data_IF_805169838542
#
_entry.id   IF_805169838542
#
_cell.length_a   1.000
_cell.length_b   1.000
_cell.length_c   1.000
_cell.angle_alpha   90.00
_cell.angle_beta   90.00
_cell.angle_gamma   90.00
#
_symmetry.space_group_name_H-M   'P 1'
#
loop_
_entity.id
_entity.type
_entity.pdbx_description
1 polymer ?
#
# COMPACT_ATOMS: atom_id res chain seq x y z
N UNK A 1 -42.43 -27.68 56.90
CA UNK A 1 -41.36 -26.90 56.85
C UNK A 1 -41.57 -25.83 55.20
N UNK A 2 -41.61 -24.63 55.58
CA UNK A 2 -41.74 -23.44 54.52
C UNK A 2 -39.99 -23.70 54.04
N UNK A 3 -40.02 -23.94 52.73
CA UNK A 3 -38.04 -24.04 51.88
C UNK A 3 -38.53 -22.32 51.42
N UNK A 4 -37.45 -21.84 52.23
CA UNK A 4 -37.21 -20.03 51.92
C UNK A 4 -37.08 -20.03 50.49
N UNK A 5 -37.63 -19.56 49.84
CA UNK A 5 -37.55 -18.87 48.50
C UNK A 5 -36.49 -17.60 48.44
N UNK A 6 -35.68 -18.08 47.77
CA UNK A 6 -34.52 -17.26 47.66
C UNK A 6 -34.88 -15.78 47.65
N UNK A 7 -34.10 -14.80 48.35
CA UNK A 7 -34.46 -13.67 48.09
C UNK A 7 -34.53 -13.36 46.65
N UNK A 8 -33.64 -13.83 45.47
CA UNK A 8 -33.44 -13.44 44.52
C UNK A 8 -34.71 -13.80 43.35
N UNK A 9 -35.38 -14.66 43.75
CA UNK A 9 -36.37 -14.55 43.11
C UNK A 9 -37.68 -13.97 43.21
N UNK A 10 -38.10 -13.20 44.59
CA UNK A 10 -38.50 -11.98 44.87
C UNK A 10 -38.22 -10.74 43.67
N UNK A 11 -37.17 -10.79 43.39
CA UNK A 11 -37.35 -9.66 42.09
C UNK A 11 -38.26 -9.47 40.89
N UNK A 12 -38.73 -8.34 40.51
CA UNK A 12 -39.56 -8.30 39.12
C UNK A 12 -38.57 -8.75 37.80
N UNK A 13 -39.22 -9.81 36.98
CA UNK A 13 -38.46 -10.40 35.91
C UNK A 13 -37.58 -9.74 35.37
N UNK A 14 -38.02 -8.27 35.25
CA UNK A 14 -37.35 -7.18 34.06
C UNK A 14 -35.91 -6.57 34.82
N UNK A 15 -36.03 -6.34 36.27
CA UNK A 15 -34.85 -6.31 36.80
C UNK A 15 -33.90 -7.51 37.07
N UNK A 16 -34.54 -8.62 37.46
CA UNK A 16 -33.46 -9.45 37.37
C UNK A 16 -33.02 -10.34 35.29
N UNK A 17 -33.77 -9.52 34.15
CA UNK A 17 -33.60 -9.67 33.00
C UNK A 17 -32.15 -8.19 32.72
N UNK A 18 -32.06 -7.24 33.54
CA UNK A 18 -30.86 -6.47 33.36
C UNK A 18 -29.63 -6.78 34.00
N UNK A 19 -29.92 -7.43 35.12
CA UNK A 19 -28.69 -7.70 35.57
C UNK A 19 -28.55 -9.44 35.42
N UNK A 20 -29.03 -10.00 34.51
CA UNK A 20 -28.43 -11.36 33.61
C UNK A 20 -27.73 -10.78 32.02
N UNK A 21 -28.27 -9.56 32.06
CA UNK A 21 -27.66 -8.38 30.72
C UNK A 21 -26.28 -7.79 31.17
N UNK A 22 -26.40 -7.32 32.75
CA UNK A 22 -25.39 -7.24 32.77
C UNK A 22 -24.19 -7.83 33.43
N UNK A 23 -24.49 -9.05 33.92
CA UNK A 23 -23.53 -10.24 34.13
C UNK A 23 -23.03 -10.58 32.80
N UNK A 24 -23.66 -10.93 32.06
CA UNK A 24 -23.31 -10.90 30.03
C UNK A 24 -22.62 -10.11 29.80
N UNK A 25 -22.98 -9.05 30.23
CA UNK A 25 -21.94 -7.63 29.65
C UNK A 25 -20.80 -7.85 29.67
N UNK A 26 -20.00 -8.69 31.17
CA UNK A 26 -19.03 -8.03 32.00
C UNK A 26 -18.86 -9.69 31.46
N UNK A 27 -19.29 -11.07 30.89
CA UNK A 27 -18.22 -12.06 30.75
C UNK A 27 -17.01 -12.31 29.71
N UNK A 28 -16.84 -11.36 28.78
CA UNK A 28 -16.03 -10.97 27.53
C UNK A 28 -16.46 -11.86 26.54
N UNK A 29 -17.75 -11.70 26.07
CA UNK A 29 -18.11 -12.39 25.05
C UNK A 29 -18.00 -13.93 24.82
N UNK A 30 -17.69 -14.65 25.99
CA UNK A 30 -17.66 -16.10 26.60
C UNK A 30 -19.32 -16.73 26.32
N UNK A 31 -19.97 -16.12 26.86
CA UNK A 31 -21.48 -16.43 27.08
C UNK A 31 -21.66 -17.97 28.16
N UNK A 32 -20.55 -18.48 28.97
CA UNK A 32 -20.56 -19.49 29.78
C UNK A 32 -21.41 -19.33 31.23
N UNK A 33 -21.64 -17.95 31.30
CA UNK A 33 -22.90 -17.53 32.78
C UNK A 33 -24.48 -18.14 32.29
N UNK A 34 -24.45 -17.48 31.24
CA UNK A 34 -25.45 -18.09 30.61
C UNK A 34 -26.04 -19.65 30.67
N UNK A 35 -25.01 -20.39 30.28
CA UNK A 35 -25.37 -21.71 30.59
C UNK A 35 -24.95 -22.03 32.28
N UNK A 36 -24.77 -21.55 32.97
CA UNK A 36 -24.62 -21.33 34.80
C UNK A 36 -25.82 -20.80 35.07
N UNK A 37 -26.60 -19.33 34.69
CA UNK A 37 -27.50 -18.92 35.21
C UNK A 37 -28.63 -19.95 34.51
N UNK A 38 -28.86 -20.54 33.25
CA UNK A 38 -30.04 -21.26 33.43
C UNK A 38 -30.38 -22.73 33.82
N UNK A 39 -29.05 -22.91 34.99
CA UNK A 39 -28.68 -24.61 35.78
C UNK A 39 -29.13 -23.84 37.01
N UNK A 40 -29.50 -22.94 37.44
CA UNK A 40 -30.18 -22.79 38.76
C UNK A 40 -30.96 -23.03 39.57
N UNK A 41 -31.99 -22.32 38.80
CA UNK A 41 -33.31 -22.78 38.46
C UNK A 41 -34.39 -22.53 37.48
N UNK A 42 -35.90 -23.44 38.09
CA UNK A 42 -36.29 -23.44 36.27
C UNK A 42 -37.39 -21.77 36.16
N UNK A 43 -37.49 -21.13 36.99
CA UNK A 43 -37.71 -19.34 36.81
C UNK A 43 -36.64 -18.98 36.16
N UNK A 44 -35.16 -19.31 36.51
CA UNK A 44 -33.83 -18.38 35.75
C UNK A 44 -33.64 -18.99 34.23
N UNK A 45 -33.97 -20.54 34.08
CA UNK A 45 -34.21 -20.88 32.91
C UNK A 45 -34.94 -20.12 31.98
N UNK A 46 -36.09 -20.25 32.41
CA UNK A 46 -37.13 -19.43 31.61
C UNK A 46 -36.74 -18.07 31.09
N UNK A 47 -36.22 -17.36 32.23
CA UNK A 47 -35.37 -16.22 31.78
C UNK A 47 -34.55 -16.27 31.40
N UNK A 48 -33.69 -16.99 31.25
CA UNK A 48 -32.25 -17.16 29.66
C UNK A 48 -33.08 -17.67 28.59
N UNK A 49 -34.30 -17.92 28.39
CA UNK A 49 -34.81 -18.22 26.86
C UNK A 49 -35.25 -17.09 27.05
N UNK A 50 -35.89 -16.18 27.29
CA UNK A 50 -35.82 -14.71 27.41
C UNK A 50 -36.03 -14.14 26.02
N UNK A 51 -36.22 -13.67 24.97
CA UNK A 51 -35.98 -13.14 23.58
C UNK A 51 -35.34 -11.92 23.58
N UNK A 52 -35.68 -10.56 24.59
CA UNK A 52 -34.43 -9.51 24.90
C UNK A 52 -33.32 -10.26 25.46
N UNK A 53 -33.06 -10.92 26.01
CA UNK A 53 -31.67 -11.66 26.37
C UNK A 53 -30.83 -12.27 25.25
N UNK A 54 -31.62 -12.51 24.72
CA UNK A 54 -30.74 -13.49 23.12
C UNK A 54 -30.95 -12.29 22.10
N UNK A 55 -31.38 -11.08 21.69
CA UNK A 55 -31.36 -9.87 21.15
C UNK A 55 -30.37 -9.17 21.44
N UNK A 56 -30.10 -9.16 22.74
CA UNK A 56 -28.70 -8.47 23.29
C UNK A 56 -27.68 -9.15 22.87
N UNK A 57 -28.00 -10.53 23.20
CA UNK A 57 -26.40 -11.10 23.03
C UNK A 57 -26.21 -11.72 21.57
N UNK A 58 -27.40 -11.38 20.66
CA UNK A 58 -27.17 -11.18 18.97
C UNK A 58 -26.80 -9.84 18.47
N UNK A 59 -27.25 -8.45 19.09
CA UNK A 59 -27.17 -7.47 18.58
C UNK A 59 -25.63 -7.47 19.53
N UNK A 60 -24.84 -7.66 20.48
CA UNK A 60 -23.67 -7.32 21.15
C UNK A 60 -22.88 -8.64 20.09
N UNK A 61 -23.15 -9.70 19.58
CA UNK A 61 -22.15 -10.33 18.66
C UNK A 61 -22.27 -10.06 17.46
N UNK A 62 -23.16 -9.44 17.05
CA UNK A 62 -23.59 -9.18 15.19
C UNK A 62 -23.49 -7.76 14.93
N UNK A 63 -23.51 -6.55 16.39
CA UNK A 63 -22.84 -5.09 15.34
C UNK A 63 -21.42 -5.39 15.02
N UNK A 64 -20.99 -6.30 14.75
CA UNK A 64 -19.45 -6.69 13.66
C UNK A 64 -20.60 -7.06 12.62
N UNK A 65 -20.77 -6.03 11.42
CA UNK A 65 -21.70 -6.65 10.51
C UNK A 65 -21.63 -7.80 9.47
N UNK A 66 -20.79 -8.77 9.36
CA UNK A 66 -20.84 -9.77 8.49
C UNK A 66 -21.66 -10.79 8.36
N UNK A 67 -22.34 -10.69 10.20
CA UNK A 67 -22.89 -12.56 10.50
C UNK A 67 -24.29 -11.96 10.50
N UNK A 68 -25.42 -11.01 10.32
CA UNK A 68 -26.67 -10.71 10.35
C UNK A 68 -26.78 -11.07 8.44
N UNK A 69 -26.21 -10.53 7.27
CA UNK A 69 -25.91 -11.07 5.90
C UNK A 69 -25.86 -12.59 5.94
N UNK A 70 -24.85 -13.30 6.88
CA UNK A 70 -24.89 -14.62 6.37
C UNK A 70 -26.17 -15.55 7.58
N UNK A 71 -27.06 -14.94 8.47
CA UNK A 71 -27.94 -15.55 9.28
C UNK A 71 -29.25 -15.35 8.50
N UNK A 72 -29.42 -14.03 7.98
CA UNK A 72 -30.46 -13.73 6.94
C UNK A 72 -30.58 -13.57 5.74
N UNK A 73 -29.31 -14.24 4.99
CA UNK A 73 -29.37 -14.71 3.77
C UNK A 73 -30.25 -13.98 2.48
N UNK A 74 -30.64 -12.40 2.92
CA UNK A 74 -31.32 -11.51 2.18
C UNK A 74 -30.59 -10.05 2.01
N UNK A 75 -29.52 -9.84 2.11
CA UNK A 75 -29.15 -8.58 1.13
C UNK A 75 -28.74 -9.31 -0.26
N UNK A 76 -29.88 -8.64 -1.56
CA UNK A 76 -29.46 -8.46 -2.60
C UNK A 76 -28.01 -8.64 -3.25
N UNK A 77 -27.69 -10.41 -3.37
CA UNK A 77 -26.18 -9.77 -3.88
C UNK A 77 -26.63 -10.15 -5.57
N UNK A 78 -25.31 -8.78 -5.97
CA UNK A 78 -25.75 -8.59 -7.67
C UNK A 78 -25.58 -10.47 -8.47
N UNK A 79 -26.38 -10.86 -9.19
CA UNK A 79 -26.71 -11.51 -9.54
C UNK A 79 -25.78 -12.63 -10.42
N UNK A 80 -24.21 -12.19 -10.63
CA UNK A 80 -22.91 -13.09 -10.87
C UNK A 80 -22.11 -12.90 -9.27
N UNK A 81 -22.70 -12.58 -8.85
CA UNK A 81 -22.31 -12.86 -6.87
C UNK A 81 -22.96 -13.98 -6.46
N UNK A 82 -24.06 -14.03 -7.01
CA UNK A 82 -25.26 -15.60 -6.36
C UNK A 82 -24.72 -16.41 -7.17
N UNK A 83 -24.34 -17.13 -7.83
CA UNK A 83 -23.87 -17.57 -8.82
C UNK A 83 -22.30 -18.42 -8.60
N UNK A 84 -21.59 -17.28 -7.91
CA UNK A 84 -20.12 -17.59 -7.00
C UNK A 84 -20.51 -17.92 -5.93
N UNK A 85 -21.33 -17.30 -5.17
CA UNK A 85 -21.33 -18.17 -3.83
C UNK A 85 -22.49 -19.86 -3.62
N UNK A 86 -23.71 -20.11 -5.09
CA UNK A 86 -23.95 -21.59 -5.24
C UNK A 86 -22.82 -21.80 -5.90
N UNK A 87 -21.97 -21.82 -6.42
CA UNK A 87 -20.58 -22.82 -6.96
C UNK A 87 -19.70 -22.43 -5.67
N UNK A 88 -19.41 -21.89 -5.05
CA UNK A 88 -18.67 -22.27 -3.22
C UNK A 88 -19.31 -23.39 -2.71
N UNK A 89 -21.02 -23.18 -2.59
CA UNK A 89 -21.65 -24.11 -1.85
C UNK A 89 -21.40 -25.41 -2.47
N UNK A 90 -21.39 -25.66 -3.71
CA UNK A 90 -21.63 -26.50 -4.27
C UNK A 90 -19.91 -27.38 -3.71
N UNK A 91 -19.21 -26.52 -3.99
CA UNK A 91 -17.23 -27.03 -3.26
C UNK A 91 -17.22 -27.23 -2.17
N UNK A 92 -17.91 -26.67 -0.90
CA UNK A 92 -17.98 -27.10 0.40
C UNK A 92 -19.25 -28.48 0.44
N UNK A 93 -18.96 -29.18 0.02
CA UNK A 93 -19.87 -30.23 0.16
C UNK A 93 -19.43 -30.82 1.32
N UNK A 94 -20.30 -30.56 2.51
CA UNK A 94 -21.03 -31.35 3.37
C UNK A 94 -21.67 -30.41 4.40
N UNK A 95 -22.97 -30.99 4.77
CA UNK A 95 -23.69 -30.04 6.37
C UNK A 95 -24.06 -28.80 6.26
N UNK A 96 -25.08 -28.51 4.86
CA UNK A 96 -25.88 -27.07 5.45
C UNK A 96 -27.47 -27.73 4.37
N UNK A 97 -27.76 -28.23 5.33
CA UNK A 97 -29.77 -28.42 4.94
C UNK A 97 -30.36 -27.33 4.59
N UNK A 98 -30.64 -26.83 3.35
CA UNK A 98 -31.04 -26.14 2.38
C UNK A 98 -33.17 -25.83 3.42
N UNK A 99 -33.31 -24.89 4.06
CA UNK A 99 -34.69 -25.15 3.90
C UNK A 99 -34.30 -23.27 3.74
N UNK A 100 -34.97 -22.83 3.10
CA UNK A 100 -35.60 -22.18 2.11
C UNK A 100 -36.95 -21.42 2.81
N UNK A 101 -37.00 -20.39 3.54
CA UNK A 101 -37.80 -20.08 4.76
C UNK A 101 -38.76 -19.23 3.81
N UNK A 102 -39.96 -19.44 3.87
CA UNK A 102 -40.82 -18.32 3.02
C UNK A 102 -40.61 -17.06 3.81
N UNK A 103 -40.77 -15.68 3.24
CA UNK A 103 -40.61 -14.36 3.95
C UNK A 103 -41.38 -13.54 4.96
N UNK A 104 -42.64 -14.57 5.18
CA UNK A 104 -43.81 -14.57 6.22
C UNK A 104 -43.81 -15.62 7.39
N UNK A 105 -42.77 -16.48 7.66
CA UNK A 105 -42.65 -17.25 8.75
C UNK A 105 -41.63 -16.57 9.53
N UNK A 106 -42.35 -16.57 10.84
CA UNK A 106 -41.30 -16.36 12.15
C UNK A 106 -40.23 -17.41 12.13
N UNK A 107 -39.02 -16.81 11.78
CA UNK A 107 -37.56 -17.90 11.84
C UNK A 107 -37.38 -18.41 12.84
N UNK A 108 -37.32 -19.45 13.53
CA UNK A 108 -37.03 -20.55 14.43
C UNK A 108 -35.90 -19.68 15.09
N UNK A 109 -36.20 -19.84 16.19
CA UNK A 109 -35.04 -19.51 17.46
C UNK A 109 -33.70 -20.87 17.26
N UNK A 110 -32.41 -19.63 17.08
CA UNK A 110 -30.80 -20.11 16.57
C UNK A 110 -30.92 -21.20 17.60
N UNK A 111 -30.34 -22.90 17.18
CA UNK A 111 -29.86 -23.16 18.03
C UNK A 111 -28.79 -23.10 18.47
N UNK A 112 -28.65 -23.52 20.08
CA UNK A 112 -27.51 -23.44 20.90
C UNK A 112 -26.02 -23.60 20.24
N UNK A 113 -26.13 -24.89 19.08
CA UNK A 113 -24.89 -25.28 18.46
C UNK A 113 -24.52 -24.39 17.82
N UNK A 114 -25.64 -23.64 16.73
CA UNK A 114 -25.18 -22.84 15.85
C UNK A 114 -25.43 -21.58 16.69
N UNK A 115 -25.53 -21.20 17.29
CA UNK A 115 -25.04 -19.87 18.34
C UNK A 115 -23.57 -19.79 18.71
N UNK A 116 -23.23 -21.10 19.23
CA UNK A 116 -22.04 -21.59 19.53
C UNK A 116 -21.00 -21.07 18.12
N UNK A 117 -20.85 -21.83 17.39
CA UNK A 117 -20.20 -22.06 16.13
C UNK A 117 -20.20 -20.78 15.42
N UNK A 118 -21.20 -19.61 15.62
CA UNK A 118 -21.06 -18.26 15.11
C UNK A 118 -20.55 -17.54 15.50
N UNK A 119 -20.28 -17.75 17.07
CA UNK A 119 -20.13 -16.96 18.06
C UNK A 119 -18.58 -17.25 18.01
N UNK A 120 -17.91 -18.57 17.96
CA UNK A 120 -16.58 -18.91 17.63
C UNK A 120 -15.83 -17.91 16.48
N UNK A 121 -16.73 -18.13 14.85
CA UNK A 121 -16.51 -17.07 13.76
C UNK A 121 -16.47 -15.75 14.27
N UNK A 122 -17.37 -15.20 15.07
CA UNK A 122 -16.60 -13.87 15.21
C UNK A 122 -15.80 -13.48 16.01
N UNK A 123 -15.39 -14.16 17.00
CA UNK A 123 -13.84 -14.39 17.54
C UNK A 123 -13.08 -14.33 17.23
N UNK A 124 -12.84 -15.28 16.18
CA UNK A 124 -11.82 -15.48 15.13
C UNK A 124 -11.45 -14.30 14.30
N UNK A 125 -12.71 -13.59 14.03
CA UNK A 125 -12.69 -12.30 12.84
C UNK A 125 -12.53 -10.75 13.94
N UNK A 126 -12.66 -10.80 15.08
CA UNK A 126 -12.48 -9.90 16.27
C UNK A 126 -10.55 -10.14 16.18
N UNK A 127 -10.20 -11.16 16.53
CA UNK A 127 -8.79 -11.58 16.52
C UNK A 127 -8.03 -11.07 14.90
N UNK A 128 -8.71 -11.99 14.20
CA UNK A 128 -7.86 -11.27 12.89
C UNK A 128 -7.87 -10.03 12.39
N UNK A 129 -8.75 -9.28 13.20
CA UNK A 129 -8.91 -7.49 12.76
C UNK A 129 -8.15 -6.68 13.88
N UNK A 130 -8.01 -7.45 14.87
CA UNK A 130 -7.35 -6.89 15.65
C UNK A 130 -5.42 -6.97 15.46
N UNK A 131 -5.25 -8.12 14.64
CA UNK A 131 -4.03 -8.38 13.91
C UNK A 131 -3.57 -7.59 13.01
N UNK A 132 -4.91 -7.26 11.93
CA UNK A 132 -4.94 -6.54 10.94
C UNK A 132 -4.55 -5.14 11.53
N UNK A 133 -5.57 -4.44 12.14
CA UNK A 133 -4.83 -2.78 12.61
C UNK A 133 -3.45 -3.14 13.45
N UNK A 134 -2.77 -3.49 14.04
CA UNK A 134 -1.94 -4.19 14.33
C UNK A 134 -0.78 -3.78 13.11
N UNK A 135 -0.59 -4.90 12.47
CA UNK A 135 0.31 -5.29 10.68
C UNK A 135 -0.15 -3.59 9.96
N UNK A 136 -1.12 -3.05 10.06
CA UNK A 136 -1.68 -2.21 9.55
C UNK A 136 -0.85 -0.78 10.26
N UNK A 137 -0.84 -0.41 11.48
CA UNK A 137 0.17 0.77 12.17
C UNK A 137 1.66 0.40 12.01
N UNK A 138 2.09 -1.06 12.08
CA UNK A 138 3.46 -1.30 11.93
C UNK A 138 4.05 -0.35 10.20
N UNK A 139 2.82 -1.13 9.41
CA UNK A 139 3.38 -1.27 7.66
C UNK A 139 3.76 0.05 7.88
N UNK A 140 3.24 1.36 7.73
CA UNK A 140 3.93 2.55 7.42
C UNK A 140 5.20 3.04 7.84
N UNK A 141 6.22 2.45 9.04
CA UNK A 141 7.45 2.80 9.63
C UNK A 141 8.25 1.42 8.66
N UNK A 142 7.80 0.04 8.21
CA UNK A 142 8.64 -1.00 7.52
C UNK A 142 8.96 -0.81 6.28
N UNK A 143 7.64 -0.13 5.46
CA UNK A 143 8.18 0.42 3.87
C UNK A 143 8.71 1.84 4.19
N UNK A 144 8.47 2.89 5.15
CA UNK A 144 9.47 3.95 4.99
C UNK A 144 11.24 3.10 5.55
N UNK A 145 11.09 2.40 6.34
CA UNK A 145 12.41 1.91 6.31
C UNK A 145 13.32 1.49 5.28
N UNK A 146 12.61 0.39 4.10
CA UNK A 146 12.86 -0.40 3.23
C UNK A 146 13.37 1.10 1.98
N UNK A 147 11.90 1.79 2.27
CA UNK A 147 12.60 3.10 0.95
C UNK A 147 13.60 3.72 1.73
N UNK A 148 14.35 4.06 2.60
CA UNK A 148 15.10 5.08 3.73
C UNK A 148 16.27 3.64 3.44
N UNK A 149 16.37 2.46 3.16
CA UNK A 149 17.40 1.99 2.61
C UNK A 149 18.00 1.49 0.92
N UNK A 150 16.79 1.72 0.09
CA UNK A 150 16.77 1.87 -0.83
C UNK A 150 17.26 2.65 -1.64
N UNK A 151 16.98 4.12 -0.62
CA UNK A 151 17.51 5.61 -1.01
C UNK A 151 18.77 5.68 -0.82
N UNK A 152 19.45 4.70 0.72
CA UNK A 152 20.78 4.98 0.78
C UNK A 152 21.48 3.97 -0.04
N UNK A 153 21.29 3.13 -0.61
CA UNK A 153 21.98 1.80 -1.67
C UNK A 153 22.03 2.74 -2.81
N UNK A 154 21.07 3.53 -3.03
CA UNK A 154 21.61 3.97 -4.79
C UNK A 154 22.02 5.19 -4.34
N UNK A 155 22.52 6.16 -3.19
CA UNK A 155 23.31 7.21 -3.03
C UNK A 155 24.70 6.63 -2.76
N UNK A 156 24.59 5.73 -1.68
CA UNK A 156 26.17 4.76 -1.82
C UNK A 156 26.48 4.34 -3.22
N UNK A 157 25.99 3.42 -4.03
CA UNK A 157 26.23 3.01 -5.29
C UNK A 157 26.48 4.53 -6.29
N UNK A 158 26.05 5.44 -6.29
CA UNK A 158 26.26 7.21 -6.89
C UNK A 158 28.15 7.18 -6.42
N UNK A 159 28.28 7.34 -5.57
CA UNK A 159 29.09 7.58 -4.40
C UNK A 159 30.56 6.83 -4.89
N UNK A 160 30.26 4.77 -4.90
CA UNK A 160 30.81 4.31 -5.60
C UNK A 160 31.50 4.19 -6.40
N UNK A 161 30.40 4.39 -7.56
CA UNK A 161 31.03 4.75 -8.93
C UNK A 161 31.75 5.81 -9.10
N UNK A 162 31.24 7.30 -8.75
CA UNK A 162 32.10 8.41 -8.44
C UNK A 162 33.79 8.00 -8.03
N UNK A 163 33.38 7.20 -6.70
CA UNK A 163 35.24 6.89 -6.94
C UNK A 163 36.23 5.85 -7.24
N UNK A 164 35.46 5.03 -8.11
CA UNK A 164 35.68 4.33 -8.94
C UNK A 164 36.17 4.83 -10.27
N UNK A 165 35.76 5.31 -10.81
CA UNK A 165 35.54 6.11 -11.83
C UNK A 165 37.04 7.45 -11.75
N UNK A 166 36.94 8.16 -10.86
CA UNK A 166 38.51 8.77 -10.13
C UNK A 166 39.72 8.01 -10.02
N UNK A 167 39.26 6.77 -10.00
CA UNK A 167 40.83 5.89 -9.44
C UNK A 167 40.92 5.64 -8.32
N UNK A 168 40.27 6.10 -7.07
CA UNK A 168 39.87 6.21 -6.06
C UNK A 168 40.21 4.63 -5.17
N UNK A 169 40.84 3.58 -4.65
CA UNK A 169 40.78 2.29 -4.34
C UNK A 169 41.34 2.70 -2.48
N UNK A 170 39.78 2.94 -2.07
CA UNK A 170 39.83 2.56 -0.83
C UNK A 170 39.50 1.25 -0.36
N UNK A 171 41.06 0.68 -0.36
CA UNK A 171 40.80 -0.66 0.29
C UNK A 171 40.26 -1.74 -0.54
N UNK A 172 39.47 -1.75 -1.32
CA UNK A 172 38.94 -3.16 -2.36
C UNK A 172 37.57 -2.51 -2.26
N UNK A 173 37.33 -1.26 -1.31
CA UNK A 173 35.31 -1.65 -1.50
C UNK A 173 35.06 -0.40 -2.17
N UNK A 174 35.58 0.02 -3.46
CA UNK A 174 35.53 1.02 -4.49
C UNK A 174 35.46 0.21 -5.22
N UNK A 175 34.89 -0.83 -6.11
CA UNK A 175 34.78 -1.98 -7.28
C UNK A 175 33.58 -1.64 -7.78
N UNK A 176 33.46 -2.03 -8.96
CA UNK A 176 32.36 -2.11 -10.18
C UNK A 176 31.28 -3.04 -9.64
N UNK A 177 31.79 -4.09 -8.76
CA UNK A 177 31.29 -5.30 -8.29
C UNK A 177 30.12 -4.78 -7.05
N UNK A 178 31.15 -4.13 -6.32
CA UNK A 178 29.73 -3.07 -4.89
C UNK A 178 29.27 -2.03 -5.58
N UNK A 179 29.38 -1.12 -6.74
CA UNK A 179 28.53 -0.48 -7.41
C UNK A 179 27.23 -1.32 -7.76
N UNK A 180 27.50 -2.32 -8.52
CA UNK A 180 26.23 -3.33 -9.04
C UNK A 180 25.31 -4.21 -7.67
N UNK A 181 26.09 -4.67 -6.69
CA UNK A 181 26.10 -5.31 -5.46
C UNK A 181 24.84 -4.62 -4.87
N UNK A 182 25.28 -2.69 -4.62
CA UNK A 182 24.62 -2.02 -4.30
C UNK A 182 22.86 -1.71 -4.66
N UNK A 183 23.32 -1.65 -6.32
CA UNK A 183 21.99 -0.92 -7.18
C UNK A 183 21.19 -2.99 -6.72
N UNK A 184 21.51 -4.12 -7.07
CA UNK A 184 20.71 -5.42 -6.24
C UNK A 184 20.02 -5.09 -5.56
N UNK A 185 20.60 -4.31 -4.46
CA UNK A 185 19.97 -4.03 -2.79
C UNK A 185 19.03 -3.72 -3.29
N UNK A 186 19.45 -2.23 -3.74
CA UNK A 186 18.18 -1.45 -4.05
C UNK A 186 16.49 -1.93 -4.84
N UNK A 187 16.85 -2.89 -5.98
CA UNK A 187 16.09 -3.21 -7.07
C UNK A 187 15.51 -4.44 -5.45
N UNK A 188 15.81 -5.21 -5.05
CA UNK A 188 15.26 -6.22 -4.12
C UNK A 188 14.48 -5.27 -3.16
N UNK A 189 14.72 -4.17 -2.60
CA UNK A 189 14.21 -3.78 -1.69
C UNK A 189 12.68 -2.46 -2.18
N UNK A 190 13.26 -2.45 -3.40
CA UNK A 190 11.67 -1.90 -4.23
C UNK A 190 10.90 -2.99 -4.92
N UNK A 191 11.10 -3.78 -5.31
CA UNK A 191 10.26 -5.29 -5.15
C UNK A 191 9.48 -5.59 -3.54
N UNK A 192 10.68 -5.88 -3.01
CA UNK A 192 9.80 -6.02 -1.64
C UNK A 192 8.95 -5.53 -0.98
N UNK A 193 9.37 -3.97 -0.98
CA UNK A 193 7.90 -2.70 -0.80
C UNK A 193 6.47 -3.51 -1.43
N UNK A 194 6.77 -3.30 -2.88
CA UNK A 194 5.75 -3.15 -3.45
C UNK A 194 4.76 -4.75 -3.60
N UNK A 195 6.00 -6.21 -3.17
CA UNK A 195 5.14 -7.62 -2.64
C UNK A 195 4.28 -7.05 -1.52
N UNK A 196 5.26 -6.58 -0.45
CA UNK A 196 4.86 -6.19 0.77
C UNK A 196 3.32 -5.72 0.94
N UNK A 197 3.05 -5.20 -0.03
CA UNK A 197 1.98 -3.92 -0.03
C UNK A 197 0.72 -4.80 -0.50
N UNK A 198 1.49 -5.44 -1.62
CA UNK A 198 -0.03 -6.20 -1.86
C UNK A 198 -0.40 -7.76 -1.15
N UNK A 199 0.57 -8.40 -0.60
CA UNK A 199 0.35 -9.50 0.50
C UNK A 199 -0.06 -8.45 1.74
N UNK A 200 -0.16 -7.72 2.31
CA UNK A 200 -0.81 -6.98 3.05
C UNK A 200 -2.37 -6.72 2.56
N UNK A 201 -2.84 -5.89 1.33
CA UNK A 201 -4.10 -6.19 0.90
C UNK A 201 -4.53 -7.10 1.03
N UNK A 202 -4.06 -8.14 0.34
CA UNK A 202 -4.71 -9.15 0.14
C UNK A 202 -4.70 -10.45 1.15
N UNK A 203 -4.00 -10.47 1.92
CA UNK A 203 -3.95 -11.84 2.76
C UNK A 203 -4.23 -11.67 4.70
N UNK A 204 -3.99 -10.19 4.55
CA UNK A 204 -4.47 -9.94 6.02
C UNK A 204 -6.47 -9.03 6.30
N UNK A 205 -6.20 -8.57 5.52
CA UNK A 205 -7.77 -8.24 5.51
C UNK A 205 -8.40 -9.28 6.00
N UNK A 206 -9.55 -9.74 6.69
CA UNK A 206 -10.22 -10.35 7.69
C UNK A 206 -11.57 -10.92 6.90
N UNK A 207 -11.14 -10.31 5.69
CA UNK A 207 -12.27 -10.98 4.77
C UNK A 207 -11.99 -12.40 3.98
N UNK A 208 -12.78 -13.24 3.23
CA UNK A 208 -12.85 -14.09 2.87
C UNK A 208 -11.66 -14.06 1.61
N UNK A 209 -10.81 -14.74 1.20
CA UNK A 209 -10.20 -14.47 0.21
C UNK A 209 -10.23 -14.56 -1.56
N UNK A 210 -11.54 -15.47 -1.72
CA UNK A 210 -11.74 -14.66 -3.10
C UNK A 210 -12.38 -13.54 -3.36
N UNK A 211 -13.29 -13.05 -2.42
CA UNK A 211 -13.65 -11.72 -2.20
C UNK A 211 -12.81 -11.02 -2.71
N UNK A 212 -11.11 -11.16 -1.54
CA UNK A 212 -10.08 -9.92 -1.67
C UNK A 212 -9.87 -9.81 -2.57
N UNK A 213 -9.16 -11.21 -3.47
CA UNK A 213 -8.72 -11.13 -5.07
C UNK A 213 -9.32 -10.39 -6.19
N UNK A 214 -10.61 -10.76 -5.82
CA UNK A 214 -11.68 -9.86 -6.76
C UNK A 214 -11.94 -8.56 -6.57
N UNK A 215 -11.62 -7.59 -5.23
CA UNK A 215 -11.79 -6.34 -5.20
C UNK A 215 -10.32 -5.56 -5.66
N UNK A 216 -9.58 -6.68 -4.96
CA UNK A 216 -7.86 -5.96 -5.13
C UNK A 216 -7.02 -6.49 -6.65
N UNK A 217 -8.24 -6.87 -7.53
CA UNK A 217 -7.71 -7.93 -8.63
C UNK A 217 -7.43 -6.49 -9.82
N UNK A 218 -7.48 -5.20 -9.53
CA UNK A 218 -6.84 -3.78 -10.03
C UNK A 218 -5.55 -3.89 -9.71
N UNK A 219 -5.49 -3.73 -8.26
CA UNK A 219 -4.23 -3.50 -7.26
C UNK A 219 -3.40 -4.76 -7.73
N UNK A 220 -3.58 -5.98 -7.70
CA UNK A 220 -2.46 -7.12 -8.26
C UNK A 220 -2.17 -6.89 -9.55
N UNK A 221 -2.84 -6.71 -10.40
CA UNK A 221 -2.70 -6.26 -11.99
C UNK A 221 -2.08 -5.29 -11.99
N UNK A 222 -1.93 -4.10 -11.82
CA UNK A 222 -1.44 -2.84 -11.73
C UNK A 222 0.22 -2.98 -10.88
N UNK A 223 0.28 -3.69 -9.80
CA UNK A 223 1.79 -3.91 -9.36
C UNK A 223 2.35 -5.22 -10.23
N UNK A 224 1.62 -6.04 -10.73
CA UNK A 224 2.18 -7.37 -11.52
C UNK A 224 2.99 -6.20 -12.85
N UNK A 225 2.49 -5.33 -13.45
CA UNK A 225 2.99 -4.76 -14.60
C UNK A 225 3.36 -3.68 -14.17
N UNK A 226 3.47 -3.01 -13.19
CA UNK A 226 4.82 -2.31 -12.51
C UNK A 226 6.21 -3.11 -12.21
N UNK A 227 6.23 -4.11 -11.88
CA UNK A 227 6.91 -5.12 -11.62
C UNK A 227 7.67 -5.46 -13.18
N UNK A 228 6.70 -6.09 -14.00
CA UNK A 228 6.80 -6.34 -14.99
C UNK A 228 7.99 -5.13 -16.07
N UNK A 229 7.21 -4.13 -16.00
CA UNK A 229 7.57 -2.51 -16.03
C UNK A 229 9.25 -2.12 -16.07
N UNK A 230 9.48 -2.90 -14.62
CA UNK A 230 10.80 -3.06 -14.03
C UNK A 230 12.12 -3.51 -13.99
N UNK A 231 11.76 -4.79 -14.59
CA UNK A 231 11.82 -5.86 -14.82
C UNK A 231 12.96 -5.36 -16.38
N UNK A 232 11.93 -5.26 -17.40
CA UNK A 232 12.25 -4.62 -18.50
C UNK A 232 13.19 -3.60 -18.76
N UNK A 233 12.62 -2.69 -17.81
CA UNK A 233 13.23 -1.18 -18.22
C UNK A 233 14.74 -0.54 -17.07
N UNK A 234 14.95 -1.51 -16.07
CA UNK A 234 16.10 -1.33 -14.91
C UNK A 234 16.48 -2.64 -15.15
N UNK A 235 16.16 -3.66 -14.40
CA UNK A 235 16.78 -4.85 -14.38
C UNK A 235 17.46 -5.22 -15.37
N UNK A 236 16.86 -6.10 -16.48
CA UNK A 236 17.81 -6.32 -17.69
C UNK A 236 18.20 -4.97 -18.25
N UNK A 237 18.28 -3.99 -18.56
CA UNK A 237 19.46 -2.89 -18.99
C UNK A 237 20.71 -2.73 -18.02
N UNK A 238 20.59 -3.48 -16.66
CA UNK A 238 21.54 -3.03 -15.27
C UNK A 238 22.29 -4.40 -15.71
N UNK A 239 21.87 -5.88 -15.92
CA UNK A 239 22.21 -7.03 -15.61
C UNK A 239 23.28 -6.57 -17.61
N UNK A 240 22.89 -6.14 -18.82
CA UNK A 240 23.25 -6.20 -19.81
C UNK A 240 24.36 -5.42 -19.84
N UNK A 241 24.56 -4.13 -18.88
CA UNK A 241 25.71 -3.23 -18.99
C UNK A 241 26.81 -4.01 -18.08
N UNK A 242 26.39 -4.38 -17.04
CA UNK A 242 27.05 -5.89 -15.99
C UNK A 242 27.97 -6.49 -17.01
N UNK A 243 27.26 -7.68 -17.88
CA UNK A 243 27.91 -8.45 -18.65
C UNK A 243 29.18 -7.08 -19.43
N UNK A 244 28.31 -6.71 -20.41
CA UNK A 244 29.30 -6.08 -21.16
C UNK A 244 30.59 -5.53 -20.55
N UNK A 245 30.42 -4.67 -19.38
CA UNK A 245 31.87 -4.15 -18.75
C UNK A 245 32.44 -5.28 -18.38
N UNK A 246 32.16 -6.93 -18.17
CA UNK A 246 32.89 -7.90 -17.70
C UNK A 246 33.62 -8.68 -18.69
N UNK A 247 33.18 -8.25 -20.13
CA UNK A 247 33.64 -8.45 -21.29
C UNK A 247 34.81 -7.74 -21.72
N UNK A 248 36.21 -8.95 -22.08
CA UNK A 248 36.72 -8.44 -22.86
C UNK A 248 36.84 -7.54 -24.37
N UNK A 249 36.00 -8.11 -25.39
CA UNK A 249 35.06 -7.93 -26.11
C UNK A 249 33.98 -7.40 -26.07
N UNK A 250 33.59 -5.97 -26.11
CA UNK A 250 32.34 -5.34 -25.93
C UNK A 250 31.58 -5.24 -26.86
N UNK A 251 29.91 -5.29 -26.82
CA UNK A 251 28.96 -5.28 -27.66
C UNK A 251 28.70 -4.17 -27.45
N UNK A 252 27.66 -3.45 -28.83
CA UNK A 252 27.17 -2.41 -28.80
C UNK A 252 26.34 -1.76 -27.86
N UNK A 253 26.50 -0.38 -27.08
CA UNK A 253 26.00 -0.17 -25.65
C UNK A 253 24.48 -0.73 -25.94
N UNK A 254 24.09 0.16 -27.45
CA UNK A 254 22.89 0.02 -27.74
C UNK A 254 21.78 -1.20 -27.29
N UNK A 255 22.45 -2.25 -27.52
CA UNK A 255 21.71 -3.64 -26.44
C UNK A 255 21.38 -3.50 -25.44
N UNK A 256 22.12 -2.82 -24.53
CA UNK A 256 21.92 -2.27 -23.44
C UNK A 256 20.72 -1.59 -22.49
N UNK A 257 20.18 -0.73 -23.91
CA UNK A 257 18.89 0.37 -23.40
C UNK A 257 18.06 -0.35 -24.60
N UNK A 258 18.21 -1.58 -25.04
CA UNK A 258 17.23 -1.39 -26.18
C UNK A 258 15.44 -1.75 -26.12
N UNK A 259 15.08 -2.42 -24.50
CA UNK A 259 14.68 -2.59 -23.64
C UNK A 259 13.65 -1.33 -23.41
N UNK A 260 14.75 -0.63 -22.77
CA UNK A 260 13.71 0.95 -22.06
C UNK A 260 13.36 1.95 -23.37
N UNK A 261 14.27 1.57 -24.41
CA UNK A 261 13.61 2.29 -25.52
C UNK A 261 12.35 1.94 -26.71
N UNK A 262 12.39 0.54 -26.31
CA UNK A 262 11.43 -0.57 -27.17
C UNK A 262 10.08 -0.10 -25.82
N UNK A 263 10.20 0.01 -24.53
CA UNK A 263 9.02 0.33 -23.62
C UNK A 263 8.76 2.13 -23.75
N UNK A 264 9.68 2.60 -23.93
CA UNK A 264 8.98 4.04 -23.94
C UNK A 264 8.15 4.36 -25.32
N UNK A 265 9.17 3.74 -26.60
CA UNK A 265 7.93 3.37 -27.90
C UNK A 265 6.73 3.27 -28.13
N UNK A 266 6.71 1.62 -27.33
CA UNK A 266 5.38 1.19 -27.41
C UNK A 266 4.36 1.81 -26.62
N UNK A 267 4.67 2.38 -25.23
CA UNK A 267 3.92 3.86 -24.80
C UNK A 267 3.55 4.48 -25.26
N UNK A 268 5.03 5.31 -26.10
CA UNK A 268 4.33 6.28 -26.92
C UNK A 268 3.06 5.93 -28.05
N UNK A 269 3.41 4.47 -28.74
CA UNK A 269 2.87 4.32 -29.64
C UNK A 269 0.91 3.85 -28.73
N UNK A 270 1.22 3.61 -28.01
CA UNK A 270 -0.21 3.03 -26.89
C UNK A 270 -0.99 4.80 -26.94
N UNK A 271 -0.27 5.54 -26.29
CA UNK A 271 -0.73 6.90 -25.88
C UNK A 271 -1.18 7.56 -26.89
N UNK A 272 -0.50 7.58 -28.28
CA UNK A 272 -0.76 8.16 -29.69
C UNK A 272 -2.37 6.95 -30.69
N UNK A 273 -2.25 5.67 -30.57
CA UNK A 273 -3.51 5.27 -30.75
C UNK A 273 -4.41 5.48 -29.44
N UNK A 274 -4.62 6.02 -28.82
CA UNK A 274 -5.39 6.01 -27.74
C UNK A 274 -5.99 7.86 -28.08
N UNK A 275 -5.17 8.84 -28.07
CA UNK A 275 -5.09 9.98 -28.04
C UNK A 275 -5.44 10.82 -29.64
N UNK A 276 -4.69 9.98 -30.41
CA UNK A 276 -5.14 10.30 -31.75
C UNK A 276 -6.58 9.96 -32.40
N UNK A 277 -7.63 9.29 -31.79
CA UNK A 277 -9.12 9.39 -32.08
C UNK A 277 -9.65 10.83 -32.04
N UNK A 278 -9.45 11.06 -30.61
CA UNK A 278 -9.71 12.31 -30.01
C UNK A 278 -9.24 13.82 -30.62
N UNK A 279 -7.92 13.72 -30.98
CA UNK A 279 -7.18 14.74 -31.31
C UNK A 279 -7.61 15.04 -32.58
N UNK A 280 -7.83 13.74 -33.65
CA UNK A 280 -8.25 14.04 -34.82
C UNK A 280 -9.94 15.12 -35.09
N UNK A 281 -10.80 14.19 -33.90
CA UNK A 281 -11.91 14.93 -33.49
C UNK A 281 -12.03 16.43 -33.24
N UNK A 282 -11.09 16.88 -32.64
CA UNK A 282 -10.65 18.04 -32.01
C UNK A 282 -10.39 19.04 -32.59
N UNK A 283 -8.94 18.76 -33.58
CA UNK A 283 -8.55 19.55 -34.92
C UNK A 283 -9.46 19.13 -35.88
N UNK A 284 -10.45 19.04 -36.16
CA UNK A 284 -12.00 18.69 -37.03
C UNK A 284 -12.51 19.90 -36.85
N UNK A 285 -12.65 19.77 -35.56
CA UNK A 285 -13.80 21.10 -35.21
C UNK A 285 -12.98 22.46 -34.88
N UNK A 286 -11.17 22.53 -34.92
CA UNK A 286 -10.58 23.64 -34.87
C UNK A 286 -10.64 23.80 -36.25
N UNK A 287 -10.54 23.17 -36.86
CA UNK A 287 -10.84 23.92 -38.78
C UNK A 287 -11.62 24.03 -39.16
N UNK A 288 -12.97 23.78 -38.54
CA UNK A 288 -14.13 24.72 -38.86
C UNK A 288 -14.21 25.75 -37.84
N UNK A 289 -13.70 25.94 -36.94
CA UNK A 289 -13.82 27.18 -35.50
C UNK A 289 -12.45 27.78 -35.16
N UNK A 290 -11.91 28.67 -35.95
CA UNK A 290 -10.22 28.94 -35.64
C UNK A 290 -10.86 29.77 -34.58
N UNK A 291 -10.22 29.24 -33.01
CA UNK A 291 -10.22 29.63 -31.65
C UNK A 291 -8.55 29.12 -31.27
N UNK A 292 -7.50 30.36 -31.55
CA UNK A 292 -6.27 30.29 -31.32
C UNK A 292 -5.67 30.05 -30.12
N UNK A 293 -7.11 30.58 -28.80
CA UNK A 293 -6.89 30.17 -27.09
C UNK A 293 -6.87 28.57 -27.39
N UNK A 294 -8.03 28.53 -27.80
CA UNK A 294 -8.01 26.55 -27.37
C UNK A 294 -7.27 25.58 -28.00
N UNK A 295 -6.35 26.33 -29.17
CA UNK A 295 -5.49 25.86 -30.28
C UNK A 295 -4.34 25.35 -29.07
N UNK A 296 -3.83 27.13 -28.77
CA UNK A 296 -2.63 26.78 -27.50
C UNK A 296 -2.93 25.94 -26.06
N UNK A 297 -4.26 25.95 -25.65
CA UNK A 297 -4.81 25.06 -24.73
C UNK A 297 -4.53 23.60 -25.18
N UNK A 298 -4.63 23.16 -26.20
CA UNK A 298 -4.44 21.80 -26.45
C UNK A 298 -3.25 21.38 -26.74
N UNK A 299 -2.62 22.18 -27.49
CA UNK A 299 -0.74 22.02 -27.33
C UNK A 299 -0.42 21.67 -26.08
N UNK A 300 -0.65 22.65 -25.21
CA UNK A 300 -0.05 22.42 -23.77
C UNK A 300 -0.91 20.97 -22.88
N UNK A 301 -2.17 20.57 -23.04
CA UNK A 301 -1.93 19.72 -22.49
C UNK A 301 -1.87 18.46 -23.13
N UNK A 302 -1.22 18.00 -24.72
CA UNK A 302 -0.26 17.11 -25.29
C UNK A 302 1.02 17.42 -25.03
N UNK A 303 1.70 18.33 -24.49
CA UNK A 303 3.07 18.41 -24.34
C UNK A 303 3.46 17.11 -23.30
N UNK A 304 2.76 16.76 -22.48
CA UNK A 304 3.16 15.52 -21.40
C UNK A 304 2.99 14.19 -22.51
N UNK A 305 1.93 13.95 -23.21
CA UNK A 305 2.11 12.86 -23.99
C UNK A 305 3.89 13.10 -25.24
N UNK A 306 4.47 13.92 -24.88
CA UNK A 306 5.58 13.92 -25.83
C UNK A 306 7.02 13.40 -25.01
N UNK A 307 6.42 13.51 -23.83
CA UNK A 307 7.87 12.60 -22.88
C UNK A 307 8.19 11.06 -22.94
N UNK A 308 7.41 10.42 -22.75
CA UNK A 308 7.97 9.24 -23.40
C UNK A 308 8.92 8.82 -24.70
N UNK A 309 8.50 9.62 -25.37
CA UNK A 309 9.62 9.42 -26.58
C UNK A 309 10.92 10.47 -26.35
N UNK A 310 10.39 11.81 -25.99
CA UNK A 310 11.78 12.41 -25.16
C UNK A 310 12.83 11.29 -24.64
N UNK A 311 12.13 10.79 -23.15
CA UNK A 311 13.11 9.56 -22.76
C UNK A 311 13.63 8.40 -23.58
N UNK A 312 12.93 7.99 -24.35
CA UNK A 312 13.22 6.87 -25.17
C UNK A 312 14.87 7.55 -26.25
N UNK A 313 14.53 8.97 -26.52
CA UNK A 313 15.39 9.73 -27.45
C UNK A 313 16.66 9.73 -26.62
N UNK A 314 16.37 10.30 -25.34
CA UNK A 314 17.67 10.80 -24.54
C UNK A 314 18.65 9.49 -24.12
N UNK A 315 17.63 8.36 -23.61
CA UNK A 315 18.32 6.64 -23.71
C UNK A 315 18.54 6.59 -24.58
N UNK A 316 18.56 6.44 -25.74
CA UNK A 316 19.55 6.28 -27.04
C UNK A 316 20.76 6.89 -27.04
N UNK A 317 20.38 8.78 -27.16
CA UNK A 317 21.90 9.26 -26.95
C UNK A 317 22.51 9.15 -25.79
N UNK A 318 21.90 9.01 -25.07
CA UNK A 318 22.95 8.46 -23.88
C UNK A 318 23.80 7.17 -23.89
N UNK A 319 23.21 6.16 -24.78
CA UNK A 319 24.15 4.67 -25.14
C UNK A 319 25.31 5.14 -26.37
N UNK A 320 24.38 5.80 -27.12
CA UNK A 320 25.29 6.50 -28.67
C UNK A 320 26.88 7.10 -27.72
N UNK A 321 26.31 8.36 -26.70
CA UNK A 321 27.58 9.07 -25.95
C UNK A 321 28.47 8.31 -25.79
N UNK A 322 27.68 7.25 -24.76
CA UNK A 322 28.62 5.64 -23.91
C UNK A 322 29.84 5.01 -25.64
N UNK A 323 29.50 5.32 -26.65
CA UNK A 323 29.82 4.17 -27.42
C UNK A 323 30.42 5.14 -28.02
N UNK A 324 30.28 6.40 -28.73
CA UNK A 324 31.36 7.02 -29.57
C UNK A 324 31.91 8.55 -28.96
N UNK A 325 31.85 8.94 -27.69
CA UNK A 325 32.27 10.07 -27.05
C UNK A 325 31.82 11.26 -27.71
N UNK A 326 30.47 11.93 -28.44
CA UNK A 326 30.30 12.76 -29.74
C UNK A 326 29.32 13.56 -28.14
N UNK A 327 29.99 14.90 -27.90
CA UNK A 327 29.35 15.84 -27.55
C UNK A 327 27.69 16.34 -27.32
N UNK A 328 27.42 16.17 -28.83
CA UNK A 328 26.27 16.40 -29.20
C UNK A 328 25.19 15.59 -28.18
N UNK A 329 25.38 14.20 -28.59
CA UNK A 329 24.72 13.36 -27.79
C UNK A 329 24.30 13.54 -26.45
N UNK A 330 25.44 14.01 -25.36
CA UNK A 330 24.67 15.08 -24.19
C UNK A 330 23.92 15.94 -24.52
N UNK A 331 24.05 16.66 -25.08
CA UNK A 331 23.23 18.02 -25.32
C UNK A 331 21.24 17.52 -25.60
N UNK A 332 21.53 16.45 -26.56
CA UNK A 332 20.31 15.84 -26.83
C UNK A 332 19.67 14.82 -25.64
N UNK A 333 20.37 14.01 -24.92
CA UNK A 333 20.09 13.34 -24.40
C UNK A 333 19.48 14.40 -22.45
N UNK A 334 20.18 14.91 -22.22
CA UNK A 334 20.63 15.77 -21.47
C UNK A 334 18.77 16.68 -20.99
N UNK A 335 18.53 17.04 -22.43
CA UNK A 335 17.27 17.81 -22.34
C UNK A 335 15.99 17.66 -21.35
N UNK A 336 15.93 16.30 -21.64
CA UNK A 336 14.11 16.14 -21.54
C UNK A 336 14.97 15.82 -19.65
N UNK A 337 16.13 15.95 -19.19
CA UNK A 337 16.50 14.88 -18.22
C UNK A 337 16.24 16.59 -17.34
N UNK A 338 16.68 17.42 -17.60
CA UNK A 338 16.59 18.83 -17.20
C UNK A 338 15.60 19.37 -17.33
N UNK A 339 14.94 19.65 -17.97
CA UNK A 339 13.70 20.18 -18.19
C UNK A 339 12.49 18.93 -16.86
N UNK A 340 12.46 17.96 -16.76
CA UNK A 340 11.67 17.29 -15.72
C UNK A 340 11.95 17.84 -14.43
N UNK A 341 13.56 17.12 -14.39
CA UNK A 341 14.18 17.72 -13.39
C UNK A 341 13.89 19.26 -12.82
N UNK A 342 13.62 20.39 -13.39
CA UNK A 342 13.28 21.44 -13.28
C UNK A 342 12.07 21.83 -13.38
N UNK A 343 11.07 21.23 -13.84
CA UNK A 343 9.58 21.23 -13.73
C UNK A 343 9.37 21.00 -11.62
N UNK A 344 9.92 19.27 -11.87
CA UNK A 344 9.72 18.98 -9.92
C UNK A 344 10.46 19.98 -9.47
N UNK A 345 11.52 20.64 -9.66
CA UNK A 345 12.03 21.27 -9.03
C UNK A 345 11.24 22.66 -8.28
N UNK A 346 10.62 23.14 -9.63
CA UNK A 346 9.00 24.50 -9.53
C UNK A 346 8.54 24.27 -8.98
N UNK A 347 7.82 22.66 -9.10
CA UNK A 347 6.56 21.96 -8.41
C UNK A 347 6.56 22.08 -6.62
N UNK A 348 7.87 21.63 -6.57
CA UNK A 348 8.18 21.37 -4.80
C UNK A 348 8.46 22.97 -4.32
N UNK A 349 9.01 24.07 -5.44
CA UNK A 349 9.24 25.19 -4.65
C UNK A 349 7.91 26.05 -4.63
N UNK A 350 6.55 25.90 -5.62
CA UNK A 350 5.27 25.89 -5.41
C UNK A 350 5.07 25.76 -4.15
N UNK A 351 5.11 24.38 -4.18
CA UNK A 351 4.53 23.85 -2.94
C UNK A 351 4.83 24.12 -1.60
N UNK A 352 6.23 24.48 -1.48
CA UNK A 352 6.89 25.23 -0.20
C UNK A 352 6.13 26.66 -0.28
N UNK A 353 6.03 27.64 -1.19
CA UNK A 353 5.36 29.01 -0.93
C UNK A 353 4.41 28.60 -0.92
N UNK A 354 3.21 27.85 -1.12
CA UNK A 354 2.06 27.36 -0.54
C UNK A 354 1.93 26.52 0.65
N UNK A 355 2.65 25.82 1.19
CA UNK A 355 2.65 24.99 2.73
C UNK A 355 3.43 25.14 3.51
N UNK A 356 4.55 25.92 3.08
CA UNK A 356 5.56 26.59 3.79
C UNK A 356 6.23 25.22 4.85
N UNK A 357 6.74 24.17 3.99
CA UNK A 357 6.94 22.62 4.64
C UNK A 357 8.64 22.67 4.23
N UNK A 358 9.08 22.98 5.21
CA UNK A 358 10.76 22.58 4.95
C UNK A 358 11.20 21.50 4.53
N UNK A 359 10.48 20.45 4.07
CA UNK A 359 10.78 19.24 3.47
C UNK A 359 10.91 19.68 2.07
N UNK A 360 10.14 20.09 1.38
CA UNK A 360 9.81 20.69 0.40
C UNK A 360 10.61 21.34 -0.68
N UNK A 361 10.89 22.68 -0.30
CA UNK A 361 12.13 23.18 -0.36
C UNK A 361 13.42 22.39 -0.60
N UNK A 362 13.57 21.49 0.86
CA UNK A 362 14.84 20.34 0.92
C UNK A 362 14.87 19.74 -0.48
N UNK A 363 13.80 18.68 -1.04
CA UNK A 363 13.47 18.11 -2.36
C UNK A 363 13.87 19.00 -3.46
N UNK A 364 13.29 20.14 -3.61
CA UNK A 364 13.22 21.34 -4.41
C UNK A 364 15.18 21.97 -4.81
N UNK A 365 16.06 21.95 -3.73
CA UNK A 365 16.66 22.25 -3.50
C UNK A 365 17.73 20.69 -4.39
N UNK A 366 17.43 20.06 -3.68
CA UNK A 366 18.53 18.23 -4.00
C UNK A 366 17.60 17.96 -5.67
N UNK A 367 16.51 18.73 -6.34
CA UNK A 367 16.29 18.40 -7.43
C UNK A 367 17.06 19.27 -8.37
N UNK A 368 17.19 20.74 -7.77
CA UNK A 368 17.68 21.31 -8.70
C UNK A 368 19.57 21.31 -8.66
N UNK A 369 20.03 20.75 -7.83
CA UNK A 369 21.32 19.88 -7.31
C UNK A 369 21.47 19.22 -8.41
N UNK A 370 20.92 18.31 -8.55
CA UNK A 370 20.89 16.79 -9.43
C UNK A 370 20.41 17.30 -11.34
N UNK A 371 19.94 18.60 -11.53
CA UNK A 371 20.21 19.39 -13.03
C UNK A 371 21.72 19.44 -13.23
N UNK A 372 22.31 20.12 -12.65
CA UNK A 372 23.92 20.26 -12.58
C UNK A 372 24.45 19.25 -13.19
N UNK A 373 24.06 17.68 -12.86
CA UNK A 373 24.94 16.66 -13.84
C UNK A 373 24.87 17.02 -15.28
N UNK A 374 23.86 16.71 -15.66
CA UNK A 374 24.02 17.10 -16.99
C UNK A 374 24.45 18.08 -17.96
N UNK A 375 24.80 19.57 -17.03
CA UNK A 375 25.32 20.23 -17.78
C UNK A 375 26.76 20.12 -17.32
N UNK A 376 27.06 19.55 -16.14
CA UNK A 376 28.74 19.08 -16.05
C UNK A 376 29.67 18.81 -17.03
N UNK A 377 28.77 17.21 -18.10
CA UNK A 377 28.92 16.88 -18.74
C UNK A 377 29.04 17.37 -19.95
N UNK A 378 28.50 18.68 -20.09
CA UNK A 378 28.48 19.22 -21.33
C UNK A 378 29.40 20.44 -21.64
N UNK A 379 30.56 20.55 -20.28
CA UNK A 379 30.91 21.92 -19.95
C UNK A 379 32.63 20.83 -20.00
N UNK A 380 32.90 19.63 -19.00
CA UNK A 380 33.85 18.89 -19.05
C UNK A 380 33.61 17.43 -19.44
N UNK A 381 34.86 16.71 -19.91
CA UNK A 381 35.10 15.35 -20.06
C UNK A 381 34.23 14.40 -19.60
N UNK A 382 34.13 13.41 -19.36
CA UNK A 382 33.60 12.57 -18.08
C UNK A 382 34.87 12.22 -17.06
N UNK A 383 34.59 12.64 -15.96
CA UNK A 383 35.32 12.09 -14.25
C UNK A 383 34.54 12.14 -13.86
N UNK A 384 34.65 11.67 -12.59
CA UNK A 384 33.80 10.76 -11.54
C UNK A 384 33.15 12.11 -10.43
N UNK A 385 34.03 13.00 -10.56
CA UNK A 385 33.55 14.41 -9.73
C UNK A 385 32.53 15.28 -10.66
N UNK A 386 31.93 14.45 -11.73
CA UNK A 386 30.94 14.90 -12.88
C UNK A 386 29.82 14.46 -12.00
N UNK A 387 29.51 13.19 -11.50
CA UNK A 387 28.86 12.95 -10.78
C UNK A 387 28.54 12.91 -8.98
N UNK A 388 29.05 14.47 -8.62
CA UNK A 388 29.59 14.94 -7.30
C UNK A 388 27.78 15.50 -7.04
N UNK A 389 27.54 16.09 -8.06
CA UNK A 389 25.97 17.17 -7.92
C UNK A 389 24.85 16.17 -7.80
N UNK A 390 24.73 14.65 -8.38
CA UNK A 390 23.85 13.74 -8.23
C UNK A 390 24.32 13.04 -7.02
N UNK A 391 25.39 12.83 -6.38
CA UNK A 391 25.47 11.87 -5.24
C UNK A 391 25.02 13.03 -3.96
N UNK A 392 25.21 14.23 -4.36
CA UNK A 392 25.11 15.29 -2.88
C UNK A 392 23.51 15.15 -3.07
N UNK A 393 22.69 15.17 -3.87
CA UNK A 393 21.29 15.44 -4.19
C UNK A 393 20.56 14.19 -3.59
N UNK A 394 21.60 13.16 -3.83
CA UNK A 394 20.78 11.53 -3.02
C UNK A 394 20.71 11.94 -1.97
N UNK A 395 21.96 12.17 -1.30
CA UNK A 395 22.34 12.31 -0.06
C UNK A 395 21.31 13.10 0.71
N UNK A 396 21.10 13.93 0.03
CA UNK A 396 20.06 14.96 0.37
C UNK A 396 18.94 14.57 0.74
N UNK A 397 18.82 13.96 -0.37
CA UNK A 397 16.96 13.05 -0.71
C UNK A 397 16.92 12.32 1.08
N UNK A 398 18.14 11.41 0.54
CA UNK A 398 18.22 10.11 1.83
C UNK A 398 18.30 10.81 3.38
N UNK A 399 18.74 11.92 3.42
CA UNK A 399 18.89 12.97 4.69
C UNK A 399 17.29 12.52 5.61
N UNK A 400 16.74 13.70 4.15
CA UNK A 400 15.46 14.41 4.44
C UNK A 400 14.57 13.07 4.37
N UNK A 401 14.66 12.22 4.22
CA UNK A 401 14.07 11.32 4.29
C UNK A 401 14.06 10.49 5.37
N UNK A 402 15.04 9.99 5.64
CA UNK A 402 15.35 9.46 6.91
C UNK A 402 14.89 10.28 8.39
N UNK A 403 15.41 11.52 8.34
CA UNK A 403 14.80 12.64 9.23
C UNK A 403 13.27 12.26 9.60
N UNK A 404 12.42 12.58 8.49
CA UNK A 404 11.31 12.43 8.74
C UNK A 404 10.79 10.90 8.88
N UNK A 405 11.31 9.84 8.41
CA UNK A 405 10.87 8.31 9.16
C UNK A 405 11.40 8.35 11.07
N UNK A 406 12.30 8.54 11.15
CA UNK A 406 12.87 8.82 12.35
C UNK A 406 12.11 9.56 13.46
N UNK A 407 12.08 10.52 12.75
CA UNK A 407 10.43 11.90 13.80
C UNK A 407 9.10 10.72 13.70
N UNK A 408 8.91 10.67 12.52
CA UNK A 408 7.73 9.92 12.56
C UNK A 408 7.34 8.79 13.46
N UNK A 409 8.35 7.88 13.58
CA UNK A 409 8.54 6.75 14.09
C UNK A 409 8.27 6.97 15.83
N UNK A 410 9.45 8.01 16.48
CA UNK A 410 9.35 8.60 17.32
C UNK A 410 7.96 9.65 18.07
N UNK A 411 7.49 9.97 17.26
CA UNK A 411 5.93 10.50 17.75
C UNK A 411 5.13 9.37 17.81
N UNK A 412 5.29 8.23 16.97
CA UNK A 412 4.82 7.14 17.19
C UNK A 412 4.46 6.31 18.65
N UNK A 413 6.10 6.32 18.95
CA UNK A 413 6.25 5.54 20.15
C UNK A 413 5.60 6.55 21.27
N UNK A 414 5.81 7.57 21.04
CA UNK A 414 5.55 8.57 22.18
C UNK A 414 3.57 8.47 22.33
N UNK A 415 3.32 8.14 21.53
CA UNK A 415 1.33 8.28 21.26
C UNK A 415 1.44 6.81 22.04
N UNK A 416 1.96 5.70 22.01
CA UNK A 416 1.67 4.62 22.22
C UNK A 416 1.70 4.48 24.05
N UNK A 417 3.36 4.78 24.40
CA UNK A 417 3.67 5.19 25.27
C UNK A 417 2.55 5.56 26.54
N UNK A 418 1.91 6.99 25.42
CA UNK A 418 0.92 7.85 26.01
C UNK A 418 -0.26 6.94 26.83
N UNK A 419 -0.77 6.62 25.65
CA UNK A 419 -1.84 5.82 25.18
C UNK A 419 -1.77 4.45 26.31
N UNK A 420 -0.72 3.84 26.58
CA UNK A 420 -0.82 2.85 27.17
C UNK A 420 -0.73 3.56 29.44
N UNK A 421 0.28 4.63 29.22
CA UNK A 421 0.20 5.19 30.53
C UNK A 421 -1.23 5.90 31.17
N UNK A 422 -2.39 6.42 29.81
CA UNK A 422 -3.27 6.94 30.46
C UNK A 422 -4.61 5.59 30.64
N UNK A 423 -4.42 4.16 29.59
CA UNK A 423 -5.19 3.55 29.96
C UNK A 423 -4.64 2.35 31.39
N UNK A 424 -3.61 2.51 31.76
CA UNK A 424 -2.79 2.15 33.33
C UNK A 424 -3.97 3.20 33.78
N UNK A 425 -3.90 4.41 33.83
CA UNK A 425 -4.56 5.30 34.60
C UNK A 425 -6.21 5.32 34.93
N UNK A 426 -6.49 4.70 33.66
CA UNK A 426 -8.55 4.41 33.64
C UNK A 426 -8.11 2.84 34.42
N UNK A 427 -7.56 2.31 34.34
CA UNK A 427 -7.42 0.66 35.02
C UNK A 427 -7.08 0.63 37.17
N UNK A 428 -6.45 2.03 37.54
CA UNK A 428 -6.55 2.22 38.94
C UNK A 428 -7.39 3.43 39.50
N UNK A 429 -8.77 2.83 39.47
CA UNK A 429 -9.35 3.65 39.60
C UNK A 429 -10.51 3.18 41.17
N UNK A 430 -10.56 1.94 41.16
CA UNK A 430 -11.43 1.35 41.74
C UNK A 430 -10.43 0.56 43.03
N UNK A 431 -8.82 0.42 43.34
CA UNK A 431 -7.89 0.03 43.92
C UNK A 431 -8.20 0.74 45.05
N UNK A 432 -8.46 2.38 45.53
CA UNK A 432 -8.14 3.26 46.42
C UNK A 432 -9.68 3.73 47.56
N UNK A 433 -11.11 2.60 47.05
CA UNK A 433 -12.38 3.03 47.61
C UNK A 433 -12.07 1.88 48.82
N UNK A 434 -11.45 1.60 49.64
CA UNK A 434 -11.06 0.94 50.65
C UNK A 434 -10.05 0.90 51.49
N UNK A 435 -10.09 2.27 52.56
CA UNK A 435 -10.32 2.49 53.39
C UNK A 435 -11.22 3.28 54.60
#
# INVERSE_FOLDING_TARGET
>A
MKRGVSHVERLPRELLLNVFIDVIRNDGDNFGWIGVLSCVCRSWYQLCQHPVLWEYVAKRICVVYPLVVRLHGAAPYDALSQEIVNRMRLLESEEQCILQYDPLEPLPAPSRAALRKTMEKVRRYRESQQYYKYVQRRRRVVLHFFLSVTLFSVALAITTAMCVSEGFDMGGLCNTTIVFGLLWMAYLCIVAIIVSNVVMQAHFEPLPLLLRLRRNKLLIFASAVTILLGICDVIIPTLLIQINLGRKERFSWLWCGITVILSFCLWQLYTLMYIMPAARQQLRYQMTHVNVREGFQFVVLNIPNGFPFLFAAASFCALQYVQYGYRIYILLGGVPVIVSLGVLALVFLLDFYSLHRFKDLAMGICFFLAMLFPISLLVWEFRGLCLLPLAAAAFGIFFAHARYVVSSAIHELMRTIRAERNGCILRTPDANKKN
#
